data_IF_529158392607
#
_entry.id   IF_529158392607
#
_cell.length_a   1.000
_cell.length_b   1.000
_cell.length_c   1.000
_cell.angle_alpha   90.00
_cell.angle_beta   90.00
_cell.angle_gamma   90.00
#
_symmetry.space_group_name_H-M   'P 1'
#
loop_
_entity.id
_entity.type
_entity.pdbx_description
1 polymer ?
#
# COMPACT_ATOMS: atom_id res chain seq x y z
N UNK A 1 11.97 -4.90 11.11
CA UNK A 1 13.04 -4.13 11.60
C UNK A 1 13.18 -3.53 10.20
N UNK A 2 14.54 -2.29 10.28
CA UNK A 2 14.63 -2.10 9.26
C UNK A 2 15.01 -2.40 7.72
N UNK A 3 14.96 -2.10 7.11
CA UNK A 3 15.08 -2.74 5.46
C UNK A 3 16.25 -1.55 5.10
N UNK A 4 17.28 -2.02 4.56
CA UNK A 4 18.53 -1.01 3.82
C UNK A 4 18.47 -1.16 2.46
N UNK A 5 18.43 -0.11 1.67
CA UNK A 5 18.08 -0.12 0.47
C UNK A 5 19.57 0.85 -0.26
N UNK A 6 20.00 0.28 -1.61
CA UNK A 6 21.04 1.14 -1.75
C UNK A 6 20.79 2.19 -2.58
N UNK A 7 21.99 3.13 -2.92
CA UNK A 7 21.53 4.22 -4.21
C UNK A 7 21.07 4.11 -5.51
N UNK A 8 19.77 4.08 -5.93
CA UNK A 8 19.33 3.96 -6.86
C UNK A 8 18.69 2.90 -7.49
N UNK A 9 18.43 1.95 -6.55
CA UNK A 9 17.82 0.95 -6.24
C UNK A 9 16.17 1.36 -7.60
N UNK A 10 16.10 0.01 -8.02
CA UNK A 10 15.20 0.02 -9.01
C UNK A 10 14.13 -0.49 -8.91
N UNK A 11 13.21 -0.65 -9.12
CA UNK A 11 11.80 -1.55 -9.25
C UNK A 11 11.92 -2.85 -8.71
N UNK A 12 12.46 -3.82 -9.05
CA UNK A 12 12.30 -5.33 -9.36
C UNK A 12 12.70 -5.19 -7.59
N UNK A 13 13.99 -4.82 -6.87
CA UNK A 13 14.76 -5.51 -6.33
C UNK A 13 13.89 -4.89 -4.86
N UNK A 14 13.49 -2.69 -4.97
CA UNK A 14 12.63 -2.56 -4.14
C UNK A 14 11.00 -3.10 -3.43
N UNK A 15 10.25 -3.77 -4.69
CA UNK A 15 8.76 -4.50 -4.85
C UNK A 15 9.28 -6.01 -4.10
N UNK A 16 10.67 -6.12 -4.98
CA UNK A 16 10.90 -7.76 -3.87
C UNK A 16 11.63 -7.50 -2.06
N UNK A 17 11.71 -6.66 -2.13
CA UNK A 17 12.24 -6.48 -0.78
C UNK A 17 10.77 -5.75 -0.08
N UNK A 18 9.88 -4.74 -0.45
CA UNK A 18 8.41 -4.60 0.30
C UNK A 18 7.58 -5.41 0.85
N UNK A 19 7.77 -6.45 -0.65
CA UNK A 19 6.29 -7.71 -0.59
C UNK A 19 7.18 -8.79 0.60
N UNK A 20 8.83 -9.09 0.50
CA UNK A 20 9.37 -9.82 1.71
C UNK A 20 8.68 -9.34 3.09
N UNK A 21 9.53 -8.03 3.65
CA UNK A 21 9.34 -7.74 4.27
C UNK A 21 7.50 -7.67 5.28
N UNK A 22 6.77 -7.15 3.95
CA UNK A 22 5.78 -6.56 4.96
C UNK A 22 4.76 -7.79 4.91
N UNK A 23 4.70 -9.34 4.44
CA UNK A 23 4.69 -10.27 4.95
C UNK A 23 5.25 -10.90 5.63
N UNK A 24 6.39 -10.82 5.93
CA UNK A 24 7.21 -11.07 7.77
C UNK A 24 6.88 -10.54 8.46
N UNK A 25 6.82 -9.24 8.44
CA UNK A 25 6.27 -8.28 9.60
C UNK A 25 4.92 -8.49 10.14
N UNK A 26 3.69 -8.24 9.06
CA UNK A 26 2.44 -8.66 8.93
C UNK A 26 2.11 -10.41 9.78
N UNK A 27 3.50 -11.55 9.27
CA UNK A 27 3.17 -13.00 10.03
C UNK A 27 3.58 -12.63 11.61
N UNK A 28 4.66 -11.46 11.86
CA UNK A 28 5.00 -11.55 13.55
C UNK A 28 4.41 -11.06 14.51
N UNK A 29 3.58 -10.49 13.87
CA UNK A 29 2.24 -9.02 14.40
C UNK A 29 0.94 -9.12 14.17
N UNK A 30 0.63 -9.43 14.49
CA UNK A 30 -1.46 -8.78 14.24
C UNK A 30 -1.81 -7.83 14.38
N UNK A 31 -1.23 -6.48 14.08
CA UNK A 31 -2.11 -5.31 14.35
C UNK A 31 -3.88 -5.03 14.03
N UNK A 32 -4.84 -4.57 14.82
CA UNK A 32 -5.82 -3.75 15.13
C UNK A 32 -5.94 -2.61 13.78
N UNK A 33 -4.82 -1.77 13.25
CA UNK A 33 -4.94 -1.17 12.17
C UNK A 33 -3.40 -1.14 11.21
N UNK A 34 -3.29 -0.77 10.02
CA UNK A 34 -2.11 -0.26 9.68
C UNK A 34 -2.28 1.26 9.06
N UNK A 35 -1.51 2.12 9.91
CA UNK A 35 -1.07 3.41 9.27
C UNK A 35 0.09 3.38 8.20
N UNK A 36 -0.60 3.43 7.01
CA UNK A 36 0.95 3.39 5.79
C UNK A 36 0.61 4.36 5.25
N UNK A 37 2.22 5.16 5.46
CA UNK A 37 3.07 6.42 4.60
C UNK A 37 3.32 6.44 4.24
N UNK A 38 2.60 6.71 2.66
CA UNK A 38 2.98 6.39 1.45
C UNK A 38 3.80 7.74 0.85
N UNK A 39 5.12 7.29 0.82
CA UNK A 39 5.92 8.60 0.13
C UNK A 39 6.18 8.71 -1.39
N UNK A 40 6.41 9.10 -2.17
CA UNK A 40 7.01 9.48 -2.94
C UNK A 40 8.00 10.03 -3.45
N UNK A 41 8.94 10.24 -2.91
CA UNK A 41 10.19 10.90 -2.91
C UNK A 41 10.85 9.43 -3.13
N UNK A 42 10.80 8.42 -2.86
CA UNK A 42 11.48 7.38 -3.77
C UNK A 42 11.51 7.08 -5.23
N UNK A 43 10.84 8.26 -6.01
CA UNK A 43 10.34 8.36 -7.42
C UNK A 43 12.04 8.94 -7.99
N UNK A 44 12.27 8.40 -9.04
CA UNK A 44 13.39 8.59 -10.10
C UNK A 44 13.38 10.03 -10.02
N UNK A 45 14.83 10.44 -9.86
CA UNK A 45 14.74 12.30 -9.75
C UNK A 45 14.42 13.32 -9.07
N UNK A 46 13.68 12.54 -8.11
CA UNK A 46 13.50 12.91 -6.92
C UNK A 46 15.04 13.79 -6.20
N UNK A 47 14.82 15.30 -5.33
CA UNK A 47 15.62 15.94 -5.01
C UNK A 47 15.88 15.42 -3.50
N UNK A 48 15.04 14.89 -2.91
CA UNK A 48 15.20 14.40 -1.60
C UNK A 48 15.26 13.29 -1.23
N UNK A 49 14.71 12.66 -2.13
CA UNK A 49 14.80 10.72 -2.33
C UNK A 49 16.68 10.20 -2.81
N UNK A 50 16.46 9.34 -2.98
CA UNK A 50 17.75 8.61 -3.60
C UNK A 50 17.54 7.25 -4.67
N UNK A 51 16.03 6.85 -4.84
CA UNK A 51 16.35 5.77 -5.53
C UNK A 51 15.39 6.02 -6.86
N UNK A 52 15.41 4.84 -7.73
CA UNK A 52 14.83 4.69 -8.81
C UNK A 52 14.05 4.22 -9.06
N UNK A 53 12.80 4.31 -8.29
CA UNK A 53 12.08 3.73 -8.95
C UNK A 53 10.39 4.14 -9.96
N UNK A 54 9.92 4.02 -10.91
CA UNK A 54 9.24 4.15 -11.34
C UNK A 54 7.89 4.30 -10.77
N UNK A 55 7.20 5.35 -11.69
CA UNK A 55 5.68 5.60 -11.36
C UNK A 55 4.81 4.73 -11.05
N UNK A 56 4.96 3.38 -11.92
CA UNK A 56 4.10 2.27 -12.06
C UNK A 56 4.89 1.26 -11.02
N UNK A 57 6.17 1.82 -10.23
CA UNK A 57 7.19 0.66 -9.38
C UNK A 57 6.13 1.51 -7.97
N UNK A 58 5.28 3.04 -7.78
CA UNK A 58 5.23 3.32 -6.42
C UNK A 58 3.70 2.81 -6.97
N UNK A 59 2.64 2.98 -7.90
CA UNK A 59 1.41 2.60 -7.95
C UNK A 59 1.57 0.80 -7.49
N UNK A 60 2.76 0.03 -7.82
CA UNK A 60 2.81 -1.00 -7.50
C UNK A 60 2.88 -2.00 -6.22
N UNK A 61 3.93 -0.96 -5.62
CA UNK A 61 4.15 -0.71 -3.49
C UNK A 61 2.79 -0.65 -2.97
N UNK A 62 2.32 0.27 -3.73
CA UNK A 62 0.91 0.70 -2.67
C UNK A 62 0.00 -0.61 -2.71
N UNK A 63 -0.15 -1.25 -4.44
CA UNK A 63 -0.78 -2.72 -4.63
C UNK A 63 -0.87 -3.59 -3.18
N UNK A 64 0.76 -4.12 -3.22
CA UNK A 64 1.19 -5.18 -2.29
C UNK A 64 0.91 -4.95 -1.39
N UNK A 65 1.12 -3.61 -0.58
CA UNK A 65 0.90 -3.39 0.70
C UNK A 65 -0.65 -3.40 1.37
N UNK A 66 -1.55 -3.09 0.46
CA UNK A 66 -2.91 -2.76 0.87
C UNK A 66 -3.45 -4.59 0.37
N UNK A 67 -2.60 -5.32 -0.55
CA UNK A 67 -3.21 -6.90 -0.81
C UNK A 67 -2.45 -7.35 0.52
N UNK A 68 -1.52 -7.15 0.98
CA UNK A 68 -0.76 -7.74 2.25
C UNK A 68 -1.71 -7.35 3.51
N UNK A 69 -2.34 -6.56 3.73
CA UNK A 69 -3.56 -6.21 4.65
C UNK A 69 -5.31 -6.70 4.12
N UNK A 70 -5.43 -6.55 3.28
CA UNK A 70 -6.55 -7.57 3.05
C UNK A 70 -6.29 -8.61 3.41
N UNK A 71 -5.73 -9.47 2.33
CA UNK A 71 -5.37 -10.90 2.97
C UNK A 71 -5.61 -11.46 4.69
N UNK A 72 -5.30 -10.77 5.24
CA UNK A 72 -5.30 -10.36 6.65
C UNK A 72 -6.65 -9.79 7.41
N UNK A 73 -7.54 -9.37 6.71
CA UNK A 73 -8.64 -8.51 7.31
C UNK A 73 -7.96 -7.34 8.33
N UNK A 74 -6.92 -7.09 7.96
CA UNK A 74 -6.56 -5.66 8.66
C UNK A 74 -6.70 -4.67 8.11
N UNK A 75 -7.82 -3.54 8.82
CA UNK A 75 -7.80 -2.18 8.14
C UNK A 75 -6.50 -1.23 7.78
N UNK A 76 -6.50 -1.06 7.09
CA UNK A 76 -5.69 -0.33 6.05
C UNK A 76 -5.74 1.77 6.11
N UNK A 77 -4.73 2.52 6.50
CA UNK A 77 -5.08 3.66 6.55
C UNK A 77 -3.66 4.19 5.50
N UNK A 78 -4.24 4.82 4.54
CA UNK A 78 -2.85 5.40 3.81
C UNK A 78 -2.37 6.52 4.18
N UNK A 79 -2.10 7.07 4.39
CA UNK A 79 -1.49 9.00 4.53
C UNK A 79 -0.09 9.40 3.21
N UNK A 80 -0.61 10.13 2.47
CA UNK A 80 0.20 10.80 1.64
C UNK A 80 1.27 11.84 2.51
N UNK A 81 2.63 11.17 1.74
CA UNK A 81 3.50 12.10 2.59
C UNK A 81 4.61 12.21 1.72
N UNK A 82 5.72 12.94 1.89
CA UNK A 82 7.28 13.08 0.97
C UNK A 82 6.76 13.60 -0.82
N UNK A 83 7.78 13.91 -1.45
CA UNK A 83 7.88 13.38 -2.88
C UNK A 83 7.61 14.97 -3.53
N UNK A 84 8.74 15.29 -4.39
CA UNK A 84 9.14 17.14 -4.08
C UNK A 84 9.06 17.24 -5.81
N UNK A 85 8.59 16.22 -6.58
CA UNK A 85 8.12 16.21 -8.04
C UNK A 85 6.93 16.63 -8.46
N UNK A 86 6.61 17.56 -9.41
CA UNK A 86 5.75 18.32 -9.96
C UNK A 86 4.70 16.73 -10.44
N UNK A 87 5.14 15.69 -10.68
CA UNK A 87 4.29 14.75 -11.18
C UNK A 87 3.81 13.70 -9.77
N UNK A 88 4.51 14.17 -9.04
CA UNK A 88 3.52 13.12 -7.75
C UNK A 88 2.12 13.12 -7.48
N UNK A 89 1.87 14.80 -7.63
CA UNK A 89 0.55 14.21 -7.38
C UNK A 89 -0.45 13.16 -8.73
N UNK A 90 0.24 13.39 -9.62
CA UNK A 90 -0.55 12.01 -10.91
C UNK A 90 -0.15 10.81 -10.27
N UNK A 91 0.66 10.63 -9.69
CA UNK A 91 0.63 9.41 -9.39
C UNK A 91 0.16 8.88 -8.27
N UNK A 92 0.34 9.68 -7.24
CA UNK A 92 -0.97 9.10 -6.17
C UNK A 92 -2.28 9.11 -6.64
N UNK A 93 -2.78 9.40 -7.52
CA UNK A 93 -4.32 9.75 -8.40
C UNK A 93 -4.40 7.88 -8.98
N UNK A 94 -3.20 8.25 -10.20
CA UNK A 94 -3.34 6.69 -10.87
C UNK A 94 -2.56 5.41 -9.45
N UNK A 95 -2.20 5.49 -8.45
CA UNK A 95 -2.34 4.10 -7.42
C UNK A 95 -3.79 4.43 -6.63
N UNK A 96 -4.24 5.38 -5.91
CA UNK A 96 -5.85 5.48 -5.51
C UNK A 96 -6.75 4.68 -6.87
N UNK A 97 -6.65 4.90 -8.22
CA UNK A 97 -7.53 4.44 -8.74
C UNK A 97 -7.95 2.91 -9.28
N UNK A 98 -5.85 2.48 -9.43
CA UNK A 98 -5.41 1.39 -9.04
C UNK A 98 -5.90 0.48 -7.72
N UNK A 99 -5.85 1.28 -6.81
CA UNK A 99 -6.16 0.22 -5.55
C UNK A 99 -7.86 0.40 -5.37
N UNK A 100 -8.64 1.22 -6.25
CA UNK A 100 -10.06 0.93 -6.44
C UNK A 100 -10.46 -0.03 -7.31
N UNK A 101 -9.93 -0.24 -8.74
CA UNK A 101 -9.90 -0.97 -9.62
C UNK A 101 -9.66 -2.40 -9.19
N UNK A 102 -8.99 -2.55 -8.56
CA UNK A 102 -8.29 -3.45 -7.67
C UNK A 102 -9.71 -4.34 -6.60
N UNK A 103 -10.58 -3.46 -6.78
CA UNK A 103 -11.73 -3.75 -5.01
C UNK A 103 -10.87 -3.74 -3.80
N UNK A 104 -9.28 -2.80 -3.70
CA UNK A 104 -8.93 -3.14 -2.47
C UNK A 104 -9.13 -1.85 -1.86
N UNK A 105 -9.41 -0.93 -2.22
CA UNK A 105 -10.76 -0.09 -1.13
C UNK A 105 -11.91 0.12 -2.16
N UNK A 106 -12.49 0.82 -1.70
CA UNK A 106 -13.93 1.11 -1.98
C UNK A 106 -15.19 0.60 -1.44
N UNK A 107 -16.13 0.16 -1.68
CA UNK A 107 -17.72 -0.62 -1.10
C UNK A 107 -17.16 -2.00 -1.73
N UNK A 108 -16.88 -2.69 -2.53
CA UNK A 108 -16.06 -3.57 -3.34
C UNK A 108 -15.57 -4.15 -2.46
N UNK A 109 -14.61 -3.76 -2.10
CA UNK A 109 -13.48 -4.27 -0.58
C UNK A 109 -14.48 -5.19 0.61
N UNK A 110 -15.60 -4.78 1.27
CA UNK A 110 -16.17 -5.38 1.74
C UNK A 110 -17.20 -6.55 1.50
N UNK A 111 -17.41 -6.59 0.39
CA UNK A 111 -18.15 -7.95 -0.23
C UNK A 111 -17.28 -9.42 -0.09
N UNK A 112 -15.93 -9.29 -0.44
CA UNK A 112 -15.60 -10.69 -0.51
C UNK A 112 -15.69 -10.92 1.22
N UNK A 113 -15.31 -10.43 2.08
CA UNK A 113 -15.58 -11.07 3.56
C UNK A 113 -16.60 -11.98 3.34
N UNK A 114 -17.74 -11.81 3.02
CA UNK A 114 -19.63 -12.75 3.73
C UNK A 114 -19.31 -13.78 3.07
N UNK A 115 -18.62 -14.39 2.22
CA UNK A 115 -18.61 -15.66 1.33
C UNK A 115 -18.04 -16.67 2.95
N UNK A 116 -17.20 -16.56 3.87
CA UNK A 116 -16.50 -17.23 5.07
C UNK A 116 -16.87 -17.12 6.18
N UNK A 117 -18.06 -16.57 6.35
CA UNK A 117 -18.80 -15.98 8.32
C UNK A 117 -19.86 -16.25 8.02
N UNK A 118 -20.92 -17.70 8.14
CA UNK A 118 -22.09 -17.42 8.98
C UNK A 118 -22.26 -17.41 10.26
N UNK A 119 -23.03 -16.62 10.52
CA UNK A 119 -23.58 -15.98 11.56
C UNK A 119 -22.97 -14.75 12.33
N UNK A 120 -23.82 -13.46 11.96
CA UNK A 120 -24.18 -12.47 12.91
C UNK A 120 -22.71 -11.65 13.47
N UNK A 121 -22.76 -10.16 12.64
CA UNK A 121 -22.65 -8.97 13.28
C UNK A 121 -23.76 -7.76 12.51
N UNK A 122 -24.34 -7.31 13.08
CA UNK A 122 -25.19 -6.00 12.87
C UNK A 122 -24.73 -4.83 11.62
N UNK A 123 -25.25 -4.76 11.18
CA UNK A 123 -25.46 -3.25 9.98
C UNK A 123 -25.33 -1.96 11.09
N UNK A 124 -24.27 -1.67 11.09
CA UNK A 124 -23.88 -0.05 11.38
C UNK A 124 -24.42 1.12 10.42
N UNK A 125 -25.60 1.53 10.15
CA UNK A 125 -25.59 2.47 9.55
C UNK A 125 -25.20 3.98 10.36
N UNK A 126 -24.04 4.56 8.99
CA UNK A 126 -24.05 5.83 9.76
C UNK A 126 -25.09 6.53 9.25
N UNK A 127 -25.94 7.54 10.33
CA UNK A 127 -26.55 8.76 10.32
C UNK A 127 -26.01 10.18 10.21
#
# INVERSE_FOLDING_TARGET
GKVELDWGTEDSEYLQKVELHSEGALNEVRPDIIVYNAGTDILDGDPLGGLSISPQGIVKRDEIVFRAARRRGIPILMVTSGGYQKKTARIIADSILNLNQQGLIGEEALEEEEEGSSSLVTSVMCK
#
